data_IF_707056439813
#
_entry.id   IF_707056439813
#
_cell.length_a   1.000
_cell.length_b   1.000
_cell.length_c   1.000
_cell.angle_alpha   90.00
_cell.angle_beta   90.00
_cell.angle_gamma   90.00
#
_symmetry.space_group_name_H-M   'P 1'
#
loop_
_entity.id
_entity.type
_entity.pdbx_description
1 polymer ?
#
# COMPACT_ATOMS: atom_id res chain seq x y z
N UNK A 1 1.03 -7.82 2.04
CA UNK A 1 1.20 -7.05 1.79
C UNK A 1 0.96 -6.37 -0.23
N UNK A 2 0.57 -5.43 -0.38
CA UNK A 2 0.11 -5.14 -2.18
C UNK A 2 1.32 -4.51 -2.87
N UNK A 3 1.15 -4.55 -3.57
CA UNK A 3 2.47 -3.65 -4.10
C UNK A 3 2.41 -3.32 -5.63
N UNK A 4 2.91 -1.90 -5.99
CA UNK A 4 2.78 -1.97 -7.49
C UNK A 4 3.94 -1.43 -7.82
N UNK A 5 4.58 -0.95 -9.37
CA UNK A 5 5.46 -0.59 -9.73
C UNK A 5 4.96 1.20 -9.89
N UNK A 6 5.65 2.13 -9.68
CA UNK A 6 4.85 3.82 -9.40
C UNK A 6 5.37 4.64 -10.66
N UNK A 7 7.12 3.94 -10.60
CA UNK A 7 7.43 4.00 -11.89
C UNK A 7 7.10 4.43 -13.03
N UNK A 8 6.63 3.33 -13.39
CA UNK A 8 6.02 2.45 -14.50
C UNK A 8 4.78 3.40 -15.19
N UNK A 9 3.99 3.46 -13.08
CA UNK A 9 2.55 3.86 -13.73
C UNK A 9 2.66 5.26 -13.82
N UNK A 10 3.48 6.21 -12.88
CA UNK A 10 3.87 7.62 -13.53
C UNK A 10 4.31 7.36 -15.15
N UNK A 11 4.86 7.21 -15.42
CA UNK A 11 5.54 7.01 -16.96
C UNK A 11 4.47 6.99 -18.13
N UNK A 12 3.67 5.74 -17.44
CA UNK A 12 2.41 5.71 -18.55
C UNK A 12 1.08 6.46 -18.47
N UNK A 13 1.39 7.45 -17.29
CA UNK A 13 0.22 8.25 -17.09
C UNK A 13 0.29 9.59 -17.70
N UNK A 14 1.45 10.10 -17.52
CA UNK A 14 2.42 11.04 -18.24
C UNK A 14 1.91 10.92 -20.06
N UNK A 15 2.36 9.56 -20.72
CA UNK A 15 1.94 9.68 -22.14
C UNK A 15 0.32 10.00 -22.42
N UNK A 16 -0.52 9.32 -20.90
CA UNK A 16 -2.02 9.30 -21.75
C UNK A 16 -2.15 10.67 -21.56
N UNK A 17 -1.65 11.50 -20.43
CA UNK A 17 -2.27 12.82 -19.80
C UNK A 17 -0.77 13.53 -19.59
N UNK A 18 -0.67 14.01 -21.18
CA UNK A 18 0.58 15.09 -20.92
C UNK A 18 0.61 16.42 -20.45
N UNK A 19 -0.81 16.75 -20.88
CA UNK A 19 -0.80 18.11 -20.02
C UNK A 19 -1.37 18.04 -18.25
N UNK A 20 -1.24 16.77 -17.48
CA UNK A 20 -1.36 16.58 -15.97
C UNK A 20 -0.21 17.08 -15.34
N UNK A 21 -0.24 18.07 -14.52
CA UNK A 21 1.02 18.48 -12.95
C UNK A 21 1.45 16.86 -13.18
N UNK A 22 2.75 17.11 -12.39
CA UNK A 22 3.17 16.02 -11.41
C UNK A 22 2.58 16.13 -10.02
N UNK A 23 1.60 16.94 -9.68
CA UNK A 23 0.86 16.68 -8.73
C UNK A 23 -0.35 15.34 -8.62
N UNK A 24 -1.03 16.04 -10.24
CA UNK A 24 -2.36 15.33 -10.84
C UNK A 24 -1.95 13.45 -10.95
N UNK A 25 -0.55 13.77 -11.75
CA UNK A 25 -0.44 12.48 -11.82
C UNK A 25 0.09 11.49 -10.34
N UNK A 26 0.85 12.22 -9.78
CA UNK A 26 0.95 11.65 -8.38
C UNK A 26 -0.07 11.32 -7.53
N UNK A 27 -1.49 11.49 -7.73
CA UNK A 27 -2.77 11.87 -6.85
C UNK A 27 -2.78 10.13 -6.75
N UNK A 28 -2.99 9.92 -5.30
CA UNK A 28 -3.03 8.62 -4.98
C UNK A 28 -5.01 8.10 -5.01
N UNK A 29 -5.65 9.16 -5.25
CA UNK A 29 -7.25 8.84 -5.33
C UNK A 29 -6.97 8.21 -7.20
N UNK A 30 -6.03 8.06 -7.87
CA UNK A 30 -6.00 7.62 -9.24
C UNK A 30 -5.44 6.08 -9.64
N UNK A 31 -4.56 6.02 -8.24
CA UNK A 31 -4.08 4.28 -7.93
C UNK A 31 -4.40 3.38 -6.82
N UNK A 32 -4.54 4.03 -5.84
CA UNK A 32 -4.70 3.25 -4.28
C UNK A 32 -6.24 2.50 -4.34
N UNK A 33 -7.23 2.62 -5.42
CA UNK A 33 -7.83 1.67 -5.23
C UNK A 33 -7.47 0.13 -5.83
N UNK A 34 -6.62 0.50 -6.73
CA UNK A 34 -6.61 -1.10 -7.29
C UNK A 34 -5.48 -1.74 -6.59
N UNK A 35 -4.55 -1.04 -5.29
CA UNK A 35 -3.76 -1.99 -4.46
C UNK A 35 -4.55 -1.96 -3.20
N UNK A 36 -5.98 -1.29 -3.02
CA UNK A 36 -7.03 -2.11 -2.12
C UNK A 36 -7.97 -3.09 -2.26
N UNK A 37 -7.98 -3.22 -3.64
CA UNK A 37 -8.55 -4.30 -4.12
C UNK A 37 -7.85 -5.63 -4.27
N UNK A 38 -6.52 -5.34 -4.95
CA UNK A 38 -5.44 -6.29 -4.51
C UNK A 38 -5.54 -6.54 -3.68
N UNK A 39 -5.63 -6.31 -2.19
CA UNK A 39 -5.19 -6.54 -0.90
C UNK A 39 -6.01 -7.22 -0.39
N UNK A 40 -7.61 -6.70 -0.88
CA UNK A 40 -8.68 -7.26 -0.05
C UNK A 40 -9.13 -8.68 -0.52
N UNK A 41 -8.43 -8.70 -1.62
CA UNK A 41 -8.75 -10.24 -2.59
C UNK A 41 -7.78 -11.24 -1.96
N UNK A 42 -6.40 -10.90 -1.63
CA UNK A 42 -5.38 -11.43 -1.07
C UNK A 42 -5.93 -12.10 0.35
N UNK A 43 -6.68 -10.78 1.05
CA UNK A 43 -7.24 -11.15 3.08
C UNK A 43 -8.52 -12.05 2.60
N UNK A 44 -9.27 -11.96 1.35
CA UNK A 44 -10.49 -12.33 1.89
C UNK A 44 -10.45 -13.94 1.57
N UNK A 45 -8.95 -14.49 0.81
CA UNK A 45 -8.65 -15.89 0.85
C UNK A 45 -8.00 -16.42 1.94
N UNK A 46 -7.48 -15.60 3.07
CA UNK A 46 -6.99 -16.10 4.15
C UNK A 46 -7.90 -16.99 4.87
N UNK A 47 -7.46 -18.19 5.66
CA UNK A 47 -7.74 -17.95 7.03
C UNK A 47 -7.35 -17.53 8.19
N UNK A 48 -8.32 -16.83 8.66
CA UNK A 48 -7.60 -15.65 9.83
C UNK A 48 -7.42 -16.72 11.02
N UNK A 49 -6.50 -16.62 12.06
CA UNK A 49 -6.65 -17.45 12.83
C UNK A 49 -7.09 -16.71 14.12
N UNK A 50 -7.82 -17.94 14.45
CA UNK A 50 -8.57 -17.30 15.97
C UNK A 50 -8.53 -16.65 17.06
N UNK A 51 -8.56 -15.04 17.18
CA UNK A 51 -8.42 -14.31 17.96
C UNK A 51 -7.56 -13.51 17.50
N UNK A 52 -7.69 -13.29 16.25
CA UNK A 52 -6.68 -12.43 14.89
C UNK A 52 -7.71 -11.54 14.41
N UNK A 53 -7.23 -10.29 14.32
CA UNK A 53 -8.16 -9.58 13.57
C UNK A 53 -7.28 -8.73 11.95
N UNK A 54 -8.08 -7.99 11.62
CA UNK A 54 -7.31 -7.40 10.22
C UNK A 54 -7.49 -5.70 10.45
N UNK A 55 -6.26 -5.40 10.53
CA UNK A 55 -5.73 -4.38 10.53
C UNK A 55 -5.42 -3.09 8.94
N UNK A 56 -7.13 -2.21 8.98
CA UNK A 56 -6.45 -1.49 8.10
C UNK A 56 -5.83 -0.28 7.61
N UNK A 57 -5.15 0.46 9.15
CA UNK A 57 -4.87 1.28 9.32
C UNK A 57 -3.55 1.40 10.85
N UNK A 58 -2.84 0.93 10.30
CA UNK A 58 -1.86 0.21 11.45
C UNK A 58 -1.05 1.58 12.22
N UNK A 59 -0.56 2.90 11.55
CA UNK A 59 -0.30 3.72 11.90
C UNK A 59 -1.46 4.65 12.70
N UNK A 60 -2.57 4.36 12.78
CA UNK A 60 -3.62 5.24 13.48
C UNK A 60 -3.58 4.30 14.55
N UNK A 61 -3.44 3.22 15.02
CA UNK A 61 -2.89 2.37 15.95
C UNK A 61 -1.75 2.85 16.75
N UNK A 62 -0.87 3.98 16.35
CA UNK A 62 0.62 3.73 17.00
C UNK A 62 1.41 2.94 16.54
N UNK A 63 1.00 2.22 15.73
CA UNK A 63 2.30 1.20 14.65
C UNK A 63 3.13 2.18 13.86
N UNK A 64 4.25 1.91 14.07
CA UNK A 64 5.86 2.29 13.24
C UNK A 64 5.79 1.72 11.96
N UNK A 65 5.23 1.86 10.65
CA UNK A 65 5.23 0.94 9.26
C UNK A 65 6.32 0.72 8.77
N UNK A 66 6.91 2.08 8.94
CA UNK A 66 8.44 1.50 8.20
C UNK A 66 9.77 0.93 9.00
N UNK A 67 9.82 1.17 10.63
CA UNK A 67 10.30 0.27 11.01
C UNK A 67 9.95 -1.27 11.56
N UNK A 68 8.40 -1.50 11.46
CA UNK A 68 7.73 -2.61 11.29
C UNK A 68 7.85 -3.87 10.24
N UNK A 69 8.29 -2.89 9.22
CA UNK A 69 8.08 -3.33 8.07
C UNK A 69 9.99 -3.95 7.44
N UNK A 70 10.95 -2.61 8.02
CA UNK A 70 12.23 -2.84 7.85
C UNK A 70 12.68 -4.49 8.95
N UNK A 71 12.39 -4.55 9.99
CA UNK A 71 12.19 -5.57 10.77
C UNK A 71 12.13 -7.33 10.41
N UNK A 72 11.27 -6.72 9.27
CA UNK A 72 10.85 -7.82 8.38
C UNK A 72 11.06 -8.20 7.08
N UNK A 73 12.48 -7.85 6.88
CA UNK A 73 13.31 -7.31 5.86
C UNK A 73 12.33 -6.69 4.55
N UNK A 74 11.79 -6.05 4.75
CA UNK A 74 10.46 -5.13 3.61
C UNK A 74 11.02 -3.82 3.95
N UNK A 75 11.77 -3.34 2.73
CA UNK A 75 12.11 -1.47 3.27
C UNK A 75 11.05 -1.28 2.31
N UNK A 76 10.27 0.00 3.23
CA UNK A 76 9.33 1.07 2.54
C UNK A 76 9.84 2.30 2.12
N UNK A 77 9.78 2.35 0.39
CA UNK A 77 10.27 3.70 0.16
C UNK A 77 9.13 5.29 0.92
N UNK A 78 9.80 6.02 1.98
CA UNK A 78 8.94 7.01 2.57
C UNK A 78 8.24 7.98 1.47
N UNK A 79 9.68 8.36 0.42
CA UNK A 79 8.70 9.23 -0.50
C UNK A 79 8.98 8.59 -1.98
N UNK A 80 7.87 8.06 -1.98
CA UNK A 80 7.51 6.43 -3.13
C UNK A 80 8.06 7.47 -5.08
N UNK A 81 8.94 6.90 -5.22
CA UNK A 81 9.63 6.99 -6.55
C UNK A 81 9.59 5.41 -7.82
N UNK A 82 9.50 4.65 -6.84
CA UNK A 82 9.97 3.41 -8.00
C UNK A 82 8.47 2.55 -7.27
N UNK A 83 8.09 2.59 -6.14
CA UNK A 83 7.20 1.43 -5.47
C UNK A 83 6.31 1.87 -4.64
N UNK A 84 4.93 1.73 -4.86
CA UNK A 84 4.09 2.26 -3.46
C UNK A 84 3.46 0.89 -2.92
N UNK A 85 3.45 0.69 -1.96
CA UNK A 85 2.87 -0.32 -1.11
C UNK A 85 1.51 0.15 -0.58
N UNK A 86 0.69 -1.19 -0.26
CA UNK A 86 -0.64 -0.73 0.83
C UNK A 86 -0.59 -2.08 1.65
N UNK A 87 -0.70 -2.09 2.62
CA UNK A 87 -0.27 -2.82 4.31
C UNK A 87 -1.45 -3.05 4.98
N UNK A 88 -1.62 -4.80 5.36
CA UNK A 88 -2.57 -4.53 6.20
C UNK A 88 -1.99 -5.39 7.10
N UNK A 89 -2.16 -5.51 9.11
CA UNK A 89 -1.56 -6.05 9.72
C UNK A 89 -2.67 -7.01 10.40
N UNK A 90 -2.20 -8.43 10.62
CA UNK A 90 -2.90 -9.05 11.50
C UNK A 90 -2.39 -8.70 12.94
N UNK A 91 -3.71 -8.39 13.88
CA UNK A 91 -3.45 -8.19 14.96
C UNK A 91 -4.06 -8.76 15.93
N UNK A 92 -3.42 -8.95 16.97
CA UNK A 92 -4.59 -9.56 18.33
C UNK A 92 -4.94 -8.44 19.57
N UNK A 93 -6.36 -8.01 19.23
CA UNK A 93 -7.06 -7.72 20.32
C UNK A 93 -6.68 -7.71 21.26
N UNK A 94 -6.35 -7.12 22.23
CA UNK A 94 -5.98 -7.04 23.98
C UNK A 94 -7.05 -7.59 24.62
#
# INVERSE_FOLDING_TARGET
IAQMDFGRYLTLKKQRHPDWTERALRNPLHWQGHLRAKLNMYVSSLEIPPGFEIVDNPEAMGINIFETCHRADFDLERNPTLFVCKIKFLSKPR
#
